data_IF_759089942649
#
_entry.id   IF_759089942649
#
_cell.length_a   1.000
_cell.length_b   1.000
_cell.length_c   1.000
_cell.angle_alpha   90.00
_cell.angle_beta   90.00
_cell.angle_gamma   90.00
#
_symmetry.space_group_name_H-M   'P 1'
#
loop_
_entity.id
_entity.type
_entity.pdbx_description
1 polymer ?
#
# COMPACT_ATOMS: atom_id res chain seq x y z
N UNK A 1 -2.11 -12.90 3.70
CA UNK A 1 -1.42 -12.14 4.62
C UNK A 1 -2.29 -10.84 5.17
N UNK A 2 -1.41 -10.61 6.27
CA UNK A 2 -2.06 -10.32 7.09
C UNK A 2 -1.40 -8.71 7.20
N UNK A 3 -2.15 -7.55 7.91
CA UNK A 3 -1.30 -6.19 7.77
C UNK A 3 -0.28 -6.10 8.74
N UNK A 4 -0.42 -7.40 9.74
CA UNK A 4 1.26 -7.17 10.38
C UNK A 4 2.27 -7.53 9.53
N UNK A 5 2.21 -8.89 8.54
CA UNK A 5 2.99 -9.70 7.53
C UNK A 5 3.13 -7.97 6.29
N UNK A 6 2.28 -7.28 6.45
CA UNK A 6 2.68 -6.32 5.42
C UNK A 6 3.57 -5.45 5.50
N UNK A 7 3.18 -4.90 6.98
CA UNK A 7 3.73 -4.01 7.77
C UNK A 7 5.42 -4.42 7.66
N UNK A 8 5.71 -5.31 8.11
CA UNK A 8 7.02 -6.54 7.79
C UNK A 8 7.76 -6.18 6.65
N UNK A 9 6.85 -6.77 5.72
CA UNK A 9 7.44 -6.26 4.20
C UNK A 9 7.65 -5.26 3.66
N UNK A 10 6.89 -4.09 4.39
CA UNK A 10 7.35 -2.89 3.26
C UNK A 10 8.47 -2.03 4.81
N UNK A 11 8.68 -2.45 5.64
CA UNK A 11 9.84 -2.19 6.63
C UNK A 11 11.15 -2.50 5.93
N UNK A 12 11.02 -3.29 5.12
CA UNK A 12 12.59 -3.93 4.31
C UNK A 12 12.91 -2.31 3.52
N UNK A 13 11.80 -1.58 2.87
CA UNK A 13 12.36 -0.46 1.81
C UNK A 13 13.20 0.91 2.73
N UNK A 14 13.14 0.39 4.17
CA UNK A 14 13.74 1.36 5.04
C UNK A 14 13.35 3.30 4.64
N UNK A 15 11.73 3.72 4.60
CA UNK A 15 11.04 4.71 4.30
C UNK A 15 10.20 4.78 5.28
N UNK A 16 10.29 5.72 5.62
CA UNK A 16 8.81 6.29 6.62
C UNK A 16 7.77 5.67 6.05
N UNK A 17 6.80 5.04 7.62
CA UNK A 17 5.30 4.43 6.84
C UNK A 17 4.50 4.71 7.93
N UNK A 18 3.46 4.27 7.31
CA UNK A 18 2.24 4.49 8.09
C UNK A 18 0.90 3.87 7.80
N UNK A 19 0.05 3.34 8.64
CA UNK A 19 -0.79 2.69 8.28
C UNK A 19 -1.76 4.29 8.33
N UNK A 20 -2.82 4.30 6.97
CA UNK A 20 -3.71 4.80 6.48
C UNK A 20 -3.14 6.41 5.97
N UNK A 21 -2.61 7.04 7.18
CA UNK A 21 -1.61 8.39 7.33
C UNK A 21 -0.42 9.08 8.03
N UNK A 22 0.03 9.79 8.17
CA UNK A 22 0.88 10.56 9.30
C UNK A 22 0.21 11.19 9.99
N UNK A 23 0.40 11.51 11.20
CA UNK A 23 0.04 12.54 11.67
C UNK A 23 0.37 13.88 11.48
N UNK A 24 1.51 13.92 10.87
CA UNK A 24 1.87 15.58 10.48
C UNK A 24 2.34 14.86 9.06
N UNK A 25 2.64 16.43 8.30
CA UNK A 25 3.58 16.38 7.21
C UNK A 25 4.98 15.90 7.12
N UNK A 26 5.15 14.97 6.27
CA UNK A 26 6.65 14.39 5.85
C UNK A 26 7.06 14.73 4.61
N UNK A 27 8.34 14.87 4.55
CA UNK A 27 8.88 14.51 3.06
C UNK A 27 8.78 13.43 2.59
N UNK A 28 8.69 13.40 1.26
CA UNK A 28 8.50 12.27 0.13
C UNK A 28 10.13 11.74 0.20
N UNK A 29 10.00 10.38 -0.05
CA UNK A 29 9.30 9.22 -0.30
C UNK A 29 9.41 8.65 0.67
N UNK A 30 7.74 8.20 0.84
CA UNK A 30 7.34 7.76 2.13
C UNK A 30 6.04 6.53 1.73
N UNK A 31 5.41 5.79 2.44
CA UNK A 31 4.92 4.78 2.18
C UNK A 31 3.47 5.18 3.14
N UNK A 32 2.19 4.34 2.31
CA UNK A 32 1.41 4.42 3.40
C UNK A 32 0.26 2.62 3.20
N UNK A 33 -0.14 2.15 4.05
CA UNK A 33 -0.66 1.22 3.67
C UNK A 33 -1.97 1.01 4.58
N UNK A 34 -3.01 0.55 4.03
CA UNK A 34 -4.55 0.54 4.78
C UNK A 34 -5.29 -0.75 3.93
N UNK A 35 -6.15 -0.67 4.86
CA UNK A 35 -7.58 -1.78 4.13
C UNK A 35 -8.51 -0.94 3.55
N UNK A 36 -8.69 -0.88 2.37
CA UNK A 36 -9.49 -0.01 1.23
C UNK A 36 -10.83 -0.48 2.03
N UNK A 37 -11.49 -1.43 1.53
CA UNK A 37 -12.81 -2.57 1.76
C UNK A 37 -12.62 -3.61 2.46
N UNK A 38 -13.50 -3.96 2.90
CA UNK A 38 -13.83 -5.69 2.84
C UNK A 38 -14.47 -6.12 1.96
N UNK A 39 -14.82 -7.57 1.92
CA UNK A 39 -15.09 -8.52 0.97
C UNK A 39 -15.72 -9.32 2.27
N UNK A 40 -17.05 -9.73 2.13
CA UNK A 40 -17.78 -10.51 3.31
C UNK A 40 -18.38 -11.82 3.05
N UNK A 41 -18.25 -12.62 2.92
CA UNK A 41 -19.36 -14.29 3.11
C UNK A 41 -20.22 -14.65 3.85
N UNK A 42 -21.50 -14.59 4.17
CA UNK A 42 -22.30 -14.67 5.17
C UNK A 42 -23.52 -15.02 4.71
N UNK A 43 -24.20 -15.61 5.67
CA UNK A 43 -25.77 -16.40 5.61
C UNK A 43 -26.29 -15.90 7.26
N UNK A 44 -27.44 -15.76 7.03
CA UNK A 44 -28.44 -15.79 8.43
C UNK A 44 -28.04 -14.23 8.93
N UNK A 45 -27.44 -13.55 8.19
CA UNK A 45 -26.85 -12.53 8.98
C UNK A 45 -26.05 -12.37 9.68
N UNK A 46 -24.55 -13.20 9.73
CA UNK A 46 -23.39 -13.60 10.15
C UNK A 46 -22.49 -13.72 8.81
N UNK A 47 -21.45 -12.90 9.38
CA UNK A 47 -20.47 -12.81 8.38
C UNK A 47 -19.68 -14.35 8.47
N UNK A 48 -19.30 -15.15 7.55
CA UNK A 48 -18.49 -16.14 8.15
C UNK A 48 -16.99 -16.35 7.29
N UNK A 49 -16.76 -15.41 6.25
CA UNK A 49 -15.34 -15.30 5.95
C UNK A 49 -15.71 -13.46 5.30
N UNK A 50 -14.04 -13.04 5.70
CA UNK A 50 -14.20 -11.65 5.50
C UNK A 50 -12.34 -11.88 4.55
N UNK A 51 -12.71 -10.66 3.34
CA UNK A 51 -11.75 -10.40 2.81
C UNK A 51 -11.33 -9.40 2.91
N UNK A 52 -10.08 -8.96 3.27
CA UNK A 52 -9.54 -7.20 3.48
C UNK A 52 -8.74 -7.25 1.82
N UNK A 53 -9.67 -5.76 1.30
CA UNK A 53 -8.94 -5.25 0.17
C UNK A 53 -7.89 -4.07 0.52
N UNK A 54 -6.09 -5.01 0.76
CA UNK A 54 -5.32 -4.02 1.33
C UNK A 54 -4.50 -3.40 -0.23
N UNK A 55 -4.07 -1.91 0.43
CA UNK A 55 -3.93 -1.24 -0.52
C UNK A 55 -2.20 -0.29 -0.16
N UNK A 56 -1.35 -0.46 -0.68
CA UNK A 56 -0.14 -0.05 -0.46
C UNK A 56 0.00 1.47 -1.12
N UNK A 57 0.47 2.76 -0.93
CA UNK A 57 0.71 3.91 -1.53
C UNK A 57 2.03 4.37 -1.16
N UNK A 58 2.82 4.64 -2.16
CA UNK A 58 4.27 5.05 -2.52
C UNK A 58 3.92 6.64 -3.27
N UNK A 59 4.83 7.51 -2.46
CA UNK A 59 4.54 8.67 -2.42
C UNK A 59 6.02 9.12 -2.58
N UNK A 60 6.19 10.09 -3.90
CA UNK A 60 7.53 10.60 -4.51
C UNK A 60 6.98 11.71 -5.03
N UNK A 61 8.42 12.66 -4.62
CA UNK A 61 8.08 13.62 -5.30
C UNK A 61 8.70 13.89 -7.00
N UNK A 62 9.56 12.84 -7.63
CA UNK A 62 10.02 12.67 -9.00
C UNK A 62 9.76 11.07 -9.02
N UNK A 63 9.16 11.03 -10.61
CA UNK A 63 9.02 9.26 -10.85
C UNK A 63 10.21 8.68 -10.36
N UNK A 64 9.72 8.14 -9.48
CA UNK A 64 11.17 6.95 -9.22
C UNK A 64 10.80 5.43 -9.31
N UNK A 65 11.45 4.88 -10.44
CA UNK A 65 11.06 3.68 -11.16
C UNK A 65 12.01 2.45 -10.29
N UNK A 66 13.08 3.13 -9.63
CA UNK A 66 14.32 2.05 -9.12
C UNK A 66 13.66 1.88 -7.75
N UNK A 67 12.71 2.76 -7.01
CA UNK A 67 11.92 2.44 -5.99
C UNK A 67 10.86 1.52 -5.99
N UNK A 68 10.18 1.94 -6.60
CA UNK A 68 9.06 1.00 -7.47
C UNK A 68 9.42 -0.46 -7.69
N UNK A 69 10.41 -0.59 -8.51
CA UNK A 69 10.97 -2.06 -8.29
C UNK A 69 11.57 -2.91 -7.11
N UNK A 70 12.59 -2.32 -6.47
CA UNK A 70 12.42 -2.25 -4.91
C UNK A 70 11.04 -3.04 -4.51
N UNK A 71 10.24 -2.33 -4.14
CA UNK A 71 8.64 -2.84 -3.40
C UNK A 71 8.16 -3.78 -4.29
N UNK A 72 8.03 -3.68 -5.76
CA UNK A 72 7.13 -4.92 -6.79
C UNK A 72 8.34 -6.02 -6.65
N UNK A 73 9.48 -6.05 -6.37
CA UNK A 73 10.19 -7.18 -5.94
C UNK A 73 10.23 -8.10 -4.61
N UNK A 74 9.64 -6.66 -3.44
CA UNK A 74 9.19 -7.05 -2.39
C UNK A 74 7.90 -8.15 -2.27
N UNK A 75 6.88 -7.47 -3.07
CA UNK A 75 5.28 -8.36 -3.64
C UNK A 75 5.12 -9.61 -4.18
N UNK A 76 6.76 -9.36 -5.14
CA UNK A 76 6.32 -10.72 -5.84
C UNK A 76 7.39 -12.06 -5.48
N UNK A 77 8.02 -11.53 -4.07
CA UNK A 77 8.86 -12.37 -3.34
C UNK A 77 7.99 -12.76 -2.20
N UNK A 78 6.87 -12.47 -2.26
CA UNK A 78 5.84 -12.98 -1.27
C UNK A 78 4.26 -13.67 -1.88
N UNK A 79 4.77 -13.45 -3.64
CA UNK A 79 3.41 -14.47 -4.56
C UNK A 79 2.45 -13.32 -4.49
N UNK A 80 2.29 -11.99 -3.98
CA UNK A 80 1.33 -11.25 -3.77
C UNK A 80 0.77 -11.04 -5.72
N UNK A 81 -0.56 -11.14 -6.08
CA UNK A 81 -1.04 -9.90 -6.78
C UNK A 81 -1.14 -8.86 -6.78
N UNK A 82 -0.65 -7.91 -7.58
CA UNK A 82 -1.34 -6.28 -7.91
C UNK A 82 -1.65 -5.94 -8.84
N UNK A 83 -2.64 -4.98 -8.81
CA UNK A 83 -2.66 -3.56 -9.59
C UNK A 83 -2.22 -2.71 -8.98
N UNK A 84 -1.38 -1.57 -10.13
CA UNK A 84 -0.97 -1.14 -10.08
C UNK A 84 -1.12 0.48 -10.66
N UNK A 85 -1.79 1.21 -10.07
CA UNK A 85 -2.28 2.93 -10.76
C UNK A 85 -1.62 4.22 -10.35
N UNK A 86 -1.16 4.63 -11.11
CA UNK A 86 -0.26 5.73 -10.90
C UNK A 86 -0.68 7.31 -11.15
N UNK A 87 -1.05 8.45 -9.90
CA UNK A 87 -1.57 9.19 -10.10
C UNK A 87 -0.54 10.68 -9.49
N UNK A 88 -0.59 11.26 -10.65
CA UNK A 88 0.36 12.56 -9.92
C UNK A 88 -0.83 13.40 -9.41
N UNK A 89 -0.48 14.01 -8.17
CA UNK A 89 -1.32 14.82 -7.19
C UNK A 89 -0.69 16.31 -7.06
N UNK A 90 -1.10 17.21 -8.35
CA UNK A 90 -0.87 18.91 -8.86
C UNK A 90 -0.97 19.46 -7.42
N UNK A 91 -1.94 19.42 -6.85
CA UNK A 91 -1.86 20.08 -5.54
C UNK A 91 -0.75 19.86 -4.64
N UNK A 92 -0.29 18.88 -4.18
CA UNK A 92 0.73 18.19 -3.62
C UNK A 92 1.99 18.24 -4.41
N UNK A 93 2.23 18.35 -5.95
CA UNK A 93 3.10 18.42 -6.51
C UNK A 93 3.84 16.85 -6.44
N UNK A 94 3.04 15.52 -5.75
CA UNK A 94 3.94 14.15 -5.72
C UNK A 94 3.14 13.62 -6.60
N UNK A 95 3.97 12.07 -6.92
CA UNK A 95 3.35 11.11 -7.60
C UNK A 95 2.97 10.12 -6.42
N UNK A 96 1.95 9.91 -6.85
CA UNK A 96 1.23 8.41 -5.98
C UNK A 96 1.41 7.47 -6.77
N UNK A 97 2.12 6.31 -6.11
CA UNK A 97 1.45 5.23 -7.05
C UNK A 97 1.04 4.00 -5.95
N UNK A 98 0.06 3.48 -6.17
CA UNK A 98 -1.01 3.04 -5.45
C UNK A 98 -0.98 1.10 -6.01
N UNK A 99 -0.98 0.57 -5.07
CA UNK A 99 -0.70 -1.37 -5.05
C UNK A 99 -2.09 -1.59 -4.58
N UNK A 100 -2.69 -2.34 -5.15
CA UNK A 100 -3.95 -3.12 -4.58
C UNK A 100 -3.83 -4.35 -4.96
N UNK A 101 -3.67 -5.02 -3.83
CA UNK A 101 -3.87 -6.75 -3.60
C UNK A 101 -4.39 -7.25 -3.53
#
# INVERSE_FOLDING_TARGET
MTLEELYKTLQQLNLPIAYSHFKSPLEPPYLVYLVEDTQNFGADNKVYHQIENLVIELYTVRKDIILEKRLEALLNEKELYYEKVETYIESEKLYEVRYEL
#
